data_IF_365696695625
#
_entry.id   IF_365696695625
#
_cell.length_a   1.000
_cell.length_b   1.000
_cell.length_c   1.000
_cell.angle_alpha   90.00
_cell.angle_beta   90.00
_cell.angle_gamma   90.00
#
_symmetry.space_group_name_H-M   'P 1'
#
loop_
_entity.id
_entity.type
_entity.pdbx_description
1 polymer ?
#
# COMPACT_ATOMS: atom_id res chain seq x y z
N UNK A 1 -14.69 -52.15 -26.04
CA UNK A 1 -15.00 -51.38 -27.00
C UNK A 1 -14.00 -50.59 -27.97
N UNK A 2 -13.92 -50.14 -29.11
CA UNK A 2 -13.42 -49.34 -30.03
C UNK A 2 -13.25 -48.18 -29.62
N UNK A 3 -12.59 -46.64 -29.67
CA UNK A 3 -11.73 -46.72 -30.94
C UNK A 3 -12.64 -45.31 -31.25
N UNK A 4 -11.91 -44.08 -31.33
CA UNK A 4 -12.41 -43.23 -32.24
C UNK A 4 -11.06 -42.00 -32.24
N UNK A 5 -10.49 -41.74 -32.94
CA UNK A 5 -10.18 -40.46 -32.96
C UNK A 5 -10.16 -39.90 -34.48
N UNK A 6 -10.86 -38.38 -34.42
CA UNK A 6 -11.15 -37.57 -35.22
C UNK A 6 -10.72 -36.09 -34.68
N UNK A 7 -9.39 -35.74 -35.75
CA UNK A 7 -9.07 -34.29 -36.61
C UNK A 7 -10.37 -33.31 -36.97
N UNK A 8 -8.91 -32.28 -36.55
CA UNK A 8 -8.63 -31.02 -37.26
C UNK A 8 -10.26 -29.99 -37.56
N UNK A 9 -9.94 -29.11 -36.83
CA UNK A 9 -9.66 -27.85 -38.23
C UNK A 9 -9.09 -26.40 -37.39
N UNK A 10 -8.33 -25.76 -37.83
CA UNK A 10 -8.23 -24.07 -37.87
C UNK A 10 -9.14 -24.37 -39.56
N UNK A 11 -9.46 -22.73 -39.61
CA UNK A 11 -8.81 -21.67 -40.38
C UNK A 11 -8.96 -20.37 -40.05
N UNK A 12 -7.94 -19.97 -40.36
CA UNK A 12 -7.43 -18.64 -40.65
C UNK A 12 -8.52 -17.90 -41.22
N UNK A 13 -8.45 -16.77 -40.64
CA UNK A 13 -9.46 -15.35 -41.99
C UNK A 13 -8.46 -14.14 -41.56
N UNK A 14 -7.54 -13.70 -42.52
CA UNK A 14 -7.02 -12.13 -42.37
C UNK A 14 -7.84 -11.34 -43.09
N UNK A 15 -8.02 -9.79 -42.53
CA UNK A 15 -8.82 -8.87 -43.52
C UNK A 15 -7.69 -7.81 -43.06
N UNK A 16 -6.62 -7.29 -44.08
CA UNK A 16 -5.90 -6.86 -44.73
C UNK A 16 -6.99 -5.18 -44.84
N UNK A 17 -6.88 -4.32 -44.19
CA UNK A 17 -5.70 -2.81 -45.03
C UNK A 17 -6.82 -2.28 -45.21
N UNK A 18 -6.79 -0.93 -46.16
CA UNK A 18 -6.01 0.53 -45.83
C UNK A 18 -6.97 1.18 -45.81
N UNK A 19 -6.79 2.47 -45.80
CA UNK A 19 -7.35 3.97 -46.31
C UNK A 19 -6.82 5.06 -45.29
N UNK A 20 -5.49 5.75 -45.46
CA UNK A 20 -5.47 6.92 -46.44
C UNK A 20 -5.92 8.25 -46.29
N UNK A 21 -5.61 8.90 -46.22
CA UNK A 21 -5.64 10.52 -46.71
C UNK A 21 -6.05 11.29 -45.45
N UNK A 22 -5.40 12.32 -44.28
CA UNK A 22 -4.61 13.44 -45.49
C UNK A 22 -4.13 14.53 -44.30
N UNK A 23 -2.68 14.13 -44.62
CA UNK A 23 -1.16 15.08 -44.69
C UNK A 23 -1.98 16.49 -45.14
N UNK A 24 -2.30 17.29 -43.96
CA UNK A 24 -2.12 19.21 -44.41
C UNK A 24 -0.27 19.68 -43.74
N UNK A 25 0.12 19.66 -45.27
CA UNK A 25 1.77 20.25 -45.24
C UNK A 25 1.26 21.67 -44.74
N UNK A 26 2.28 22.49 -43.79
CA UNK A 26 3.41 23.32 -43.22
C UNK A 26 2.62 24.82 -43.90
N UNK A 27 2.93 25.67 -43.13
CA UNK A 27 3.33 26.83 -43.04
C UNK A 27 4.71 27.56 -42.22
N UNK A 28 5.86 26.88 -42.14
CA UNK A 28 7.06 27.85 -42.05
C UNK A 28 7.14 29.37 -42.66
N UNK A 29 7.04 30.33 -41.62
CA UNK A 29 7.71 31.27 -41.65
C UNK A 29 8.54 31.68 -40.99
N UNK A 30 9.69 31.33 -41.23
CA UNK A 30 11.18 32.08 -40.28
C UNK A 30 11.27 33.43 -40.76
N UNK A 31 11.19 34.24 -39.78
CA UNK A 31 11.79 35.27 -39.78
C UNK A 31 12.23 35.34 -37.92
N UNK A 32 13.73 35.87 -38.11
CA UNK A 32 14.68 36.09 -37.29
C UNK A 32 14.58 37.50 -36.48
N UNK A 33 14.57 37.00 -34.93
CA UNK A 33 14.77 38.31 -34.24
C UNK A 33 15.01 37.66 -32.68
N UNK A 34 16.18 38.01 -32.21
CA UNK A 34 16.48 38.16 -30.57
C UNK A 34 16.54 36.57 -30.45
N UNK A 35 18.35 36.11 -30.15
CA UNK A 35 18.84 35.53 -29.63
C UNK A 35 18.58 36.60 -27.88
N UNK A 36 17.35 35.79 -27.41
CA UNK A 36 16.87 36.02 -25.99
C UNK A 36 17.28 34.59 -25.27
N UNK A 37 18.34 34.61 -24.65
CA UNK A 37 18.03 33.31 -23.80
C UNK A 37 16.84 33.25 -22.74
N UNK A 38 15.71 33.00 -23.20
CA UNK A 38 14.77 32.00 -22.55
C UNK A 38 15.50 31.36 -21.63
N UNK A 39 15.89 31.31 -20.24
CA UNK A 39 16.14 30.54 -19.56
C UNK A 39 14.61 30.07 -19.22
N UNK A 40 14.20 28.82 -20.03
CA UNK A 40 13.10 28.29 -19.60
C UNK A 40 13.03 28.42 -17.86
N UNK A 41 12.23 28.27 -17.51
CA UNK A 41 12.16 27.57 -15.76
C UNK A 41 12.46 26.25 -15.75
N UNK A 42 14.04 26.07 -15.32
CA UNK A 42 13.82 24.88 -15.39
C UNK A 42 13.18 24.47 -13.93
N UNK A 43 12.54 23.70 -14.37
CA UNK A 43 11.26 22.89 -13.13
C UNK A 43 12.17 21.84 -12.62
N UNK A 44 12.84 22.32 -11.22
CA UNK A 44 13.52 21.35 -10.42
C UNK A 44 12.82 20.16 -10.45
N UNK A 45 13.09 19.05 -10.92
CA UNK A 45 12.37 18.00 -10.78
C UNK A 45 11.88 17.51 -9.61
N UNK A 46 12.36 18.13 -8.63
CA UNK A 46 12.30 17.91 -7.26
C UNK A 46 11.45 19.06 -6.35
N UNK A 47 10.53 19.44 -6.73
CA UNK A 47 9.50 19.44 -6.46
C UNK A 47 8.75 18.84 -5.28
N UNK A 48 9.41 18.52 -3.53
CA UNK A 48 9.40 17.55 -2.59
C UNK A 48 7.86 17.92 -2.12
N UNK A 49 6.80 17.81 -2.60
CA UNK A 49 5.19 17.33 -2.22
C UNK A 49 6.25 17.71 -0.90
N UNK A 50 5.43 19.12 -0.37
CA UNK A 50 5.05 19.13 1.13
C UNK A 50 3.51 19.27 1.90
N UNK A 51 2.87 18.36 1.00
CA UNK A 51 1.04 18.74 1.20
C UNK A 51 0.57 17.96 2.82
N UNK A 52 -0.22 17.75 2.91
CA UNK A 52 -0.28 16.61 3.92
C UNK A 52 -0.17 14.95 3.54
N UNK A 53 0.37 13.64 3.87
CA UNK A 53 0.11 13.09 3.84
C UNK A 53 -1.05 12.30 3.72
N UNK A 54 -1.25 11.20 2.63
CA UNK A 54 -2.28 9.78 2.92
C UNK A 54 -1.43 8.85 2.81
N UNK A 55 -2.29 7.92 3.47
CA UNK A 55 -1.97 6.45 4.09
C UNK A 55 -2.83 5.91 3.42
N UNK A 56 -2.49 4.51 2.64
CA UNK A 56 -3.27 3.25 2.62
C UNK A 56 -2.47 2.24 3.32
N UNK A 57 -4.04 1.18 4.17
CA UNK A 57 -3.18 0.09 4.80
C UNK A 57 -3.74 -1.07 4.21
N UNK A 58 -2.90 -1.98 4.02
CA UNK A 58 -3.31 -3.21 3.61
C UNK A 58 -4.24 -4.57 5.07
N UNK A 59 -4.43 -5.55 4.33
CA UNK A 59 -4.88 -6.57 5.29
C UNK A 59 -3.87 -6.99 5.69
N UNK A 60 -3.90 -7.25 7.26
CA UNK A 60 -2.91 -8.08 7.62
C UNK A 60 -2.43 -9.37 7.34
N UNK A 61 -1.13 -9.41 6.98
CA UNK A 61 -0.45 -10.56 5.78
C UNK A 61 -0.15 -11.64 7.12
N UNK A 62 0.25 -12.57 6.61
CA UNK A 62 1.14 -13.54 7.62
C UNK A 62 0.13 -14.91 7.87
N UNK A 63 0.74 -16.07 8.66
CA UNK A 63 -0.03 -16.89 8.66
C UNK A 63 -0.62 -16.85 10.16
N UNK A 64 -2.27 -17.14 9.59
CA UNK A 64 -3.41 -17.94 11.59
C UNK A 64 -3.75 -18.80 11.44
N UNK A 65 -4.15 -19.23 12.81
CA UNK A 65 -4.82 -20.28 12.62
C UNK A 65 -5.90 -20.29 12.41
N UNK A 66 -6.59 -21.55 11.48
CA UNK A 66 -7.98 -21.37 11.14
C UNK A 66 -9.12 -21.30 11.80
N UNK A 67 -9.31 -21.67 12.93
CA UNK A 67 -10.56 -21.37 13.85
C UNK A 67 -10.55 -20.39 14.79
N UNK A 68 -9.44 -19.54 15.48
CA UNK A 68 -10.04 -18.38 16.11
C UNK A 68 -9.32 -17.44 15.38
N UNK A 69 -8.04 -17.61 14.68
CA UNK A 69 -7.40 -16.59 14.18
C UNK A 69 -7.51 -15.65 13.33
N UNK A 70 -9.02 -16.61 12.04
CA UNK A 70 -9.55 -15.07 11.59
C UNK A 70 -10.13 -14.42 11.84
N UNK A 71 -11.03 -14.53 13.18
CA UNK A 71 -12.04 -13.89 13.59
C UNK A 71 -10.69 -12.72 14.32
N UNK A 72 -9.67 -13.17 15.17
CA UNK A 72 -8.90 -11.86 15.50
C UNK A 72 -8.17 -11.37 14.53
N UNK A 73 -7.59 -12.03 13.34
CA UNK A 73 -7.58 -11.12 12.26
C UNK A 73 -8.45 -9.62 11.88
N UNK A 74 -9.28 -9.86 11.32
CA UNK A 74 -10.65 -9.28 10.87
C UNK A 74 -10.81 -8.06 12.02
N UNK A 75 -11.13 -8.23 13.24
CA UNK A 75 -11.26 -7.75 14.32
C UNK A 75 -9.92 -6.84 14.69
N UNK A 76 -8.51 -7.01 14.03
CA UNK A 76 -7.64 -6.07 14.13
C UNK A 76 -7.30 -5.63 13.14
N UNK A 77 -7.85 -5.67 12.37
CA UNK A 77 -7.64 -5.26 10.74
C UNK A 77 -8.70 -3.79 10.59
N UNK A 78 -9.64 -3.94 11.61
CA UNK A 78 -10.77 -2.43 11.70
C UNK A 78 -10.45 -2.18 12.75
N UNK A 79 -10.00 -2.22 14.38
CA UNK A 79 -9.15 -1.77 15.07
C UNK A 79 -8.07 -0.93 14.92
N UNK A 80 -7.17 -1.56 13.96
CA UNK A 80 -5.90 -1.04 13.57
C UNK A 80 -6.25 0.71 12.58
N UNK A 81 -7.03 -0.35 11.41
CA UNK A 81 -7.26 0.89 10.48
C UNK A 81 -7.74 1.97 11.45
N UNK A 82 -8.65 2.01 12.13
CA UNK A 82 -9.49 2.81 13.26
C UNK A 82 -8.29 3.70 13.92
N UNK A 83 -7.72 3.09 14.53
CA UNK A 83 -6.44 3.41 15.49
C UNK A 83 -5.71 4.59 14.67
N UNK A 84 -4.97 4.04 13.34
CA UNK A 84 -3.71 4.75 12.76
C UNK A 84 -4.76 6.30 12.24
N UNK A 85 -6.25 6.12 11.70
CA UNK A 85 -6.99 7.20 11.62
C UNK A 85 -7.32 8.26 12.02
N UNK A 86 -7.71 7.76 13.50
CA UNK A 86 -7.69 8.55 14.84
C UNK A 86 -6.70 9.07 15.17
N UNK A 87 -4.98 8.68 14.79
CA UNK A 87 -3.76 9.40 15.33
C UNK A 87 -3.94 10.82 14.90
N UNK A 88 -4.54 10.78 13.66
CA UNK A 88 -4.59 12.14 12.86
C UNK A 88 -2.98 12.68 12.63
N UNK A 89 -1.82 11.50 12.13
CA UNK A 89 -1.21 11.49 11.56
C UNK A 89 -1.00 11.84 10.14
N UNK A 90 -1.86 11.39 9.18
CA UNK A 90 -2.24 11.37 8.17
C UNK A 90 -3.44 12.26 7.80
N UNK A 91 -3.47 12.86 6.08
CA UNK A 91 -4.85 13.63 6.22
C UNK A 91 -6.11 12.48 6.30
N UNK A 92 -5.24 11.26 5.06
CA UNK A 92 -6.59 10.61 5.00
C UNK A 92 -6.29 8.92 5.44
N UNK A 93 -6.81 7.81 6.09
CA UNK A 93 -6.32 6.41 5.62
C UNK A 93 -7.12 5.65 5.19
N UNK A 94 -6.94 5.11 3.92
CA UNK A 94 -7.68 4.10 3.06
C UNK A 94 -7.50 2.61 3.41
N UNK A 95 -8.29 2.30 3.29
CA UNK A 95 -8.10 0.30 3.15
C UNK A 95 -8.17 0.31 2.13
N UNK A 96 -7.30 -0.62 1.72
CA UNK A 96 -6.66 -1.33 -0.16
C UNK A 96 -6.61 -3.12 -0.08
N UNK A 97 -7.19 -3.78 -0.49
CA UNK A 97 -6.66 -4.58 -0.62
C UNK A 97 -5.38 -5.28 -1.01
N UNK A 98 -4.67 -4.61 -1.66
CA UNK A 98 -3.25 -4.86 -1.54
C UNK A 98 -2.28 -3.73 -1.65
N UNK A 99 -1.18 -4.49 -1.95
CA UNK A 99 0.21 -2.99 -1.69
C UNK A 99 0.36 -2.63 -2.98
N UNK A 100 -0.22 -3.24 -3.81
CA UNK A 100 -0.14 -3.02 -5.69
C UNK A 100 -1.93 -2.56 -6.01
N UNK A 101 -2.62 -2.87 -5.31
CA UNK A 101 -3.89 -1.83 -5.48
C UNK A 101 -3.76 -0.58 -5.97
N UNK A 102 -4.29 -0.10 -7.27
CA UNK A 102 -4.09 1.48 -7.48
C UNK A 102 -5.01 2.54 -6.72
N UNK A 103 -4.25 3.34 -6.16
CA UNK A 103 -4.63 4.15 -4.74
C UNK A 103 -3.79 5.43 -5.15
N UNK A 104 -4.42 6.48 -4.39
CA UNK A 104 -3.82 7.97 -4.19
C UNK A 104 -2.84 7.66 -3.06
N UNK A 105 -2.68 7.28 -2.29
CA UNK A 105 -1.75 7.04 -0.96
C UNK A 105 -0.65 7.35 -1.39
N UNK A 106 0.21 8.45 -0.77
CA UNK A 106 1.86 7.89 -0.94
C UNK A 106 2.66 7.27 -0.22
N UNK A 107 1.73 6.52 1.14
CA UNK A 107 2.26 5.84 1.92
C UNK A 107 1.80 4.37 1.97
N UNK A 108 2.22 3.48 1.81
CA UNK A 108 1.61 1.88 2.06
C UNK A 108 1.89 1.12 3.44
N UNK A 109 0.72 0.93 4.29
CA UNK A 109 1.24 0.36 5.32
C UNK A 109 0.61 -1.08 5.33
N UNK A 110 1.50 -2.11 5.48
CA UNK A 110 1.70 -3.37 5.78
C UNK A 110 1.77 -4.12 6.59
N UNK A 111 0.68 -4.32 7.85
CA UNK A 111 0.54 -5.09 8.43
C UNK A 111 1.12 -6.97 8.54
N UNK A 112 1.78 -7.32 9.36
CA UNK A 112 1.96 -8.86 8.48
C UNK A 112 2.01 -9.42 10.45
N UNK A 113 1.25 -10.60 10.68
CA UNK A 113 1.69 -11.58 11.74
C UNK A 113 2.64 -12.25 11.56
N UNK A 114 3.95 -11.78 12.10
CA UNK A 114 5.14 -13.27 12.28
C UNK A 114 5.16 -13.72 13.23
N UNK A 115 4.82 -14.08 14.37
CA UNK A 115 4.38 -15.04 15.15
C UNK A 115 2.22 -15.78 15.42
N UNK A 116 2.10 -16.63 15.05
CA UNK A 116 0.61 -16.75 15.11
C UNK A 116 0.55 -15.79 16.56
N UNK A 117 -1.08 -15.64 16.89
CA UNK A 117 -1.61 -14.86 17.93
C UNK A 117 -1.67 -15.70 19.13
N UNK A 118 -1.19 -15.91 20.33
CA UNK A 118 -1.93 -16.38 21.35
C UNK A 118 -0.53 -17.38 21.50
N UNK A 119 0.20 -18.00 20.64
CA UNK A 119 0.85 -19.23 20.81
C UNK A 119 2.04 -18.77 21.13
N UNK A 120 2.53 -18.18 21.86
CA UNK A 120 4.38 -18.10 22.95
C UNK A 120 4.04 -19.64 23.50
N UNK A 121 5.07 -20.53 23.56
CA UNK A 121 5.01 -21.53 24.02
C UNK A 121 5.62 -21.21 25.57
N UNK A 122 6.14 -20.40 25.47
CA UNK A 122 6.67 -20.38 27.14
C UNK A 122 6.96 -19.01 27.93
N UNK A 123 6.56 -17.70 27.31
CA UNK A 123 6.03 -16.65 27.46
C UNK A 123 5.15 -15.95 28.11
N UNK A 124 3.83 -16.87 27.41
CA UNK A 124 2.19 -16.43 27.76
C UNK A 124 1.70 -15.77 26.30
N UNK A 125 0.59 -15.58 26.15
CA UNK A 125 -0.17 -15.10 24.84
C UNK A 125 0.22 -14.00 24.82
N UNK A 126 0.86 -13.84 23.44
CA UNK A 126 1.53 -12.46 23.30
C UNK A 126 0.93 -12.11 21.39
N UNK A 127 0.39 -11.20 21.25
CA UNK A 127 0.50 -10.05 19.84
C UNK A 127 1.44 -9.71 19.26
N UNK A 128 1.94 -10.54 18.09
CA UNK A 128 3.19 -10.01 17.84
C UNK A 128 2.55 -9.63 16.12
N UNK A 129 2.72 -8.28 15.73
CA UNK A 129 2.88 -7.58 14.28
C UNK A 129 3.96 -7.10 13.68
N UNK A 130 4.32 -7.73 12.54
CA UNK A 130 5.06 -6.62 12.10
C UNK A 130 4.84 -5.69 10.69
N UNK A 131 5.24 -4.28 10.74
CA UNK A 131 4.82 -2.98 10.41
C UNK A 131 5.78 -2.96 9.68
N UNK A 132 5.71 -3.08 8.11
CA UNK A 132 6.52 -2.63 6.83
C UNK A 132 5.69 -1.44 6.15
N UNK A 133 6.48 -0.01 6.16
CA UNK A 133 5.59 1.04 5.35
C UNK A 133 6.88 1.31 4.71
N UNK A 134 6.46 1.28 3.40
CA UNK A 134 6.66 2.25 2.11
C UNK A 134 6.32 3.29 1.40
N UNK A 135 7.18 3.93 1.23
CA UNK A 135 6.98 5.81 0.43
C UNK A 135 6.60 5.48 -0.86
N UNK A 136 5.46 5.32 -1.44
CA UNK A 136 5.58 5.00 -3.31
C UNK A 136 6.52 6.14 -3.86
N UNK A 137 6.58 7.35 -3.38
CA UNK A 137 7.29 8.34 -4.19
C UNK A 137 8.62 7.95 -3.97
N UNK A 138 9.58 7.01 -2.81
CA UNK A 138 10.93 6.93 -2.63
C UNK A 138 11.27 5.46 -3.59
N UNK A 139 9.92 5.19 -3.06
CA UNK A 139 10.09 3.40 -3.76
C UNK A 139 11.00 2.61 -2.77
N UNK A 140 11.07 3.03 -1.73
CA UNK A 140 11.51 2.77 -0.12
C UNK A 140 10.93 2.31 1.17
N UNK A 141 11.43 1.30 1.56
CA UNK A 141 10.58 0.98 3.13
C UNK A 141 11.28 1.75 4.14
N UNK A 142 10.48 2.94 4.74
CA UNK A 142 11.16 3.67 5.62
C UNK A 142 10.45 3.09 7.11
N UNK A 143 9.52 2.75 7.32
CA UNK A 143 9.51 2.11 8.70
C UNK A 143 9.72 0.21 8.54
N UNK A 144 10.21 -0.62 9.49
CA UNK A 144 10.60 -1.39 9.32
C UNK A 144 10.84 -2.45 10.54
N UNK A 145 8.97 -2.92 11.89
CA UNK A 145 9.24 -2.82 12.77
C UNK A 145 8.16 -3.95 13.56
N UNK A 146 8.85 -4.55 14.31
CA UNK A 146 8.37 -5.58 15.16
C UNK A 146 7.67 -5.07 16.81
N UNK A 147 6.35 -5.48 16.55
CA UNK A 147 5.33 -5.32 17.73
C UNK A 147 4.95 -6.05 18.53
N UNK A 148 5.12 -6.41 19.77
CA UNK A 148 4.44 -7.69 20.75
C UNK A 148 4.21 -6.76 21.95
N UNK A 149 2.97 -7.01 22.15
CA UNK A 149 1.81 -6.87 23.26
C UNK A 149 1.31 -8.13 24.03
N UNK A 150 1.45 -8.19 25.58
CA UNK A 150 0.98 -9.11 25.84
C UNK A 150 -0.38 -9.17 25.71
N UNK A 151 -1.49 -10.86 25.26
CA UNK A 151 -2.60 -10.67 24.76
C UNK A 151 -3.19 -11.90 25.10
N UNK A 152 -3.71 -12.45 26.56
CA UNK A 152 -4.19 -13.18 27.16
C UNK A 152 -5.30 -13.87 26.27
N UNK A 153 -6.11 -13.01 25.86
CA UNK A 153 -7.64 -13.49 24.73
C UNK A 153 -7.16 -13.59 23.86
N UNK A 154 -6.39 -13.05 22.87
CA UNK A 154 -5.56 -13.78 21.67
C UNK A 154 -6.07 -15.08 20.67
N UNK A 155 -5.52 -16.09 22.18
CA UNK A 155 -5.78 -17.53 21.86
C UNK A 155 -7.20 -18.20 21.55
N UNK A 156 -8.01 -17.16 22.28
CA UNK A 156 -9.28 -17.19 21.79
C UNK A 156 -10.06 -16.58 21.06
N UNK A 157 -9.33 -16.07 20.24
CA UNK A 157 -9.73 -15.21 19.28
C UNK A 157 -10.69 -13.95 19.17
N UNK A 158 -10.06 -13.55 20.87
CA UNK A 158 -10.28 -12.14 21.50
C UNK A 158 -9.53 -11.20 21.12
N UNK A 159 -9.84 -10.14 20.71
CA UNK A 159 -8.28 -8.77 21.08
C UNK A 159 -8.78 -8.28 22.26
N UNK A 160 -8.06 -8.19 23.18
CA UNK A 160 -7.87 -7.65 24.23
C UNK A 160 -7.81 -5.97 24.19
N UNK A 161 -8.75 -5.13 24.05
CA UNK A 161 -8.66 -3.80 24.60
C UNK A 161 -7.50 -3.04 24.81
N UNK A 162 -6.45 -3.31 26.06
CA UNK A 162 -5.47 -2.90 26.97
C UNK A 162 -4.35 -3.54 25.73
N UNK A 163 -4.34 -4.62 24.67
CA UNK A 163 -3.19 -5.17 24.32
C UNK A 163 -3.82 -4.26 23.05
N UNK A 164 -4.51 -3.69 22.42
CA UNK A 164 -4.68 -2.96 21.45
C UNK A 164 -4.54 -1.68 21.29
N UNK A 165 -4.67 -1.29 22.55
CA UNK A 165 -4.26 -0.03 23.02
C UNK A 165 -2.66 0.49 23.05
N UNK A 166 -1.84 -0.20 24.01
CA UNK A 166 -0.66 -0.81 24.09
C UNK A 166 -0.20 -1.00 22.83
N UNK A 167 -0.37 -1.50 21.44
CA UNK A 167 0.18 -1.81 20.52
C UNK A 167 -0.16 -0.52 19.46
N UNK A 168 -1.15 -0.03 19.26
CA UNK A 168 -1.45 1.53 18.71
C UNK A 168 -0.80 2.36 19.52
N UNK A 169 -0.77 2.72 20.67
CA UNK A 169 0.36 3.74 20.85
C UNK A 169 1.58 3.51 20.87
N UNK A 170 2.44 2.22 20.29
CA UNK A 170 4.04 1.98 20.10
C UNK A 170 3.81 2.41 18.41
N UNK A 171 2.79 1.59 17.49
CA UNK A 171 2.79 1.98 16.09
C UNK A 171 2.68 3.87 15.61
N UNK A 172 1.79 4.40 16.41
CA UNK A 172 1.14 5.49 16.63
C UNK A 172 2.53 6.62 16.71
N UNK A 173 3.10 6.24 17.54
CA UNK A 173 4.23 6.60 17.98
C UNK A 173 5.70 6.73 17.18
N UNK A 174 6.29 6.01 16.67
CA UNK A 174 6.54 4.89 15.65
C UNK A 174 6.37 6.14 14.17
N UNK A 175 4.93 5.83 13.81
CA UNK A 175 4.49 6.19 12.64
C UNK A 175 4.94 8.30 12.58
N UNK A 176 4.13 8.23 13.91
CA UNK A 176 3.90 9.90 14.48
C UNK A 176 5.73 10.65 14.00
N UNK A 177 6.69 9.73 14.85
CA UNK A 177 8.05 9.96 14.67
C UNK A 177 8.42 10.26 13.58
N UNK A 178 8.01 9.33 12.69
CA UNK A 178 8.56 9.31 11.36
C UNK A 178 7.84 10.49 10.30
N UNK A 179 6.51 10.68 10.27
CA UNK A 179 5.78 11.35 9.57
C UNK A 179 5.09 12.92 10.14
N UNK A 180 4.92 12.36 11.26
CA UNK A 180 3.89 14.12 11.95
C UNK A 180 4.89 15.33 11.93
N UNK A 181 5.97 15.47 11.49
CA UNK A 181 6.89 16.95 11.84
C UNK A 181 6.78 16.86 10.54
N UNK A 182 6.10 16.85 9.35
CA UNK A 182 5.86 17.36 7.64
C UNK A 182 4.85 18.41 7.91
N UNK A 183 4.06 18.87 9.55
CA UNK A 183 3.13 20.04 9.18
C UNK A 183 3.62 21.09 9.43
N UNK A 184 4.03 22.33 8.90
CA UNK A 184 4.44 23.21 9.02
C UNK A 184 5.95 23.88 8.72
N UNK A 185 6.19 24.06 7.02
CA UNK A 185 6.79 25.19 6.72
C UNK A 185 5.47 26.48 6.01
#
# INVERSE_FOLDING_TARGET
MPGLCIHSAQPSDPSLQPMFKALFTATASLLLGGCLASSSPQIDSHETYSGPLIAAITPIGGQVDQVNGWVLRHKLEQALAAQIRDAGIFSAVEEIPSATAPNEAEIIIEPSFFQQPGLARDTGAELALHLSVRSKTSGGVTLDRDYRVPCASCALGTLDPKAMQALAKAINGDLKQKFGTRRAS
#
